data_IF_524236653029
#
_entry.id   IF_524236653029
#
_cell.length_a   1.000
_cell.length_b   1.000
_cell.length_c   1.000
_cell.angle_alpha   90.00
_cell.angle_beta   90.00
_cell.angle_gamma   90.00
#
_symmetry.space_group_name_H-M   'P 1'
#
loop_
_entity.id
_entity.type
_entity.pdbx_description
1 polymer ?
#
# COMPACT_ATOMS: atom_id res chain seq x y z
N UNK A 1 12.40 -2.21 7.39
CA UNK A 1 12.28 -3.69 7.69
C UNK A 1 11.78 -4.37 6.39
N UNK A 2 10.70 -4.10 5.67
CA UNK A 2 10.10 -4.40 4.39
C UNK A 2 10.93 -4.45 3.84
N UNK A 3 11.33 -3.61 3.17
CA UNK A 3 12.25 -3.00 2.01
C UNK A 3 13.40 -4.66 2.19
N UNK A 4 14.01 -5.21 3.35
CA UNK A 4 14.83 -6.02 3.34
C UNK A 4 14.57 -7.45 3.00
N UNK A 5 13.26 -7.65 3.41
CA UNK A 5 12.65 -8.77 3.32
C UNK A 5 12.19 -8.68 1.53
N UNK A 6 11.69 -7.84 1.44
CA UNK A 6 11.74 -7.96 -0.63
C UNK A 6 12.84 -8.38 -1.66
N UNK A 7 14.19 -7.37 -0.99
CA UNK A 7 14.69 -7.12 -1.80
C UNK A 7 16.33 -8.17 -1.72
N UNK A 8 15.64 -9.02 -0.63
CA UNK A 8 16.90 -10.00 -0.35
C UNK A 8 16.59 -11.36 -1.62
N UNK A 9 15.08 -11.21 -1.84
CA UNK A 9 15.00 -12.21 -2.91
C UNK A 9 15.56 -11.63 -4.57
N UNK A 10 16.19 -10.60 -4.86
CA UNK A 10 16.52 -10.11 -5.76
C UNK A 10 18.18 -10.37 -6.01
N UNK A 11 18.42 -11.62 -6.66
CA UNK A 11 19.88 -11.79 -6.78
C UNK A 11 20.90 -10.50 -7.65
N UNK A 12 20.24 -10.53 -8.96
CA UNK A 12 20.72 -9.04 -9.72
C UNK A 12 20.73 -7.51 -9.22
N UNK A 13 21.87 -7.35 -9.03
CA UNK A 13 22.56 -6.08 -8.62
C UNK A 13 21.30 -4.83 -9.20
N UNK A 14 21.87 -4.77 -10.66
CA UNK A 14 20.58 -3.92 -11.50
C UNK A 14 19.22 -4.02 -10.89
N UNK A 15 18.78 -4.73 -11.31
CA UNK A 15 17.25 -5.35 -10.93
C UNK A 15 16.95 -5.20 -9.69
N UNK A 16 18.04 -5.55 -8.43
CA UNK A 16 17.29 -4.95 -7.22
C UNK A 16 17.62 -2.80 -7.07
N UNK A 17 18.43 -2.96 -7.45
CA UNK A 17 18.74 -1.14 -7.56
C UNK A 17 17.64 -0.34 -8.23
N UNK A 18 16.72 -1.13 -9.40
CA UNK A 18 15.89 -0.90 -10.21
C UNK A 18 15.04 -0.57 -9.02
N UNK A 19 14.06 -1.84 -8.36
CA UNK A 19 13.43 -2.71 -7.73
C UNK A 19 13.52 -1.34 -6.51
N UNK A 20 14.47 -1.19 -6.11
CA UNK A 20 15.38 -0.09 -4.66
C UNK A 20 15.30 1.30 -4.97
N UNK A 21 14.93 1.75 -6.26
CA UNK A 21 15.33 3.39 -6.53
C UNK A 21 13.05 3.58 -6.52
N UNK A 22 12.25 2.59 -6.68
CA UNK A 22 11.18 2.63 -6.89
C UNK A 22 10.20 2.74 -5.84
N UNK A 23 10.84 1.57 -4.87
CA UNK A 23 10.24 1.50 -3.92
C UNK A 23 10.66 2.38 -2.73
N UNK A 24 11.83 3.44 -2.52
CA UNK A 24 12.25 4.24 -1.74
C UNK A 24 11.45 6.16 -2.34
N UNK A 25 11.33 5.76 -3.93
CA UNK A 25 9.99 6.85 -4.46
C UNK A 25 8.83 6.54 -3.59
N UNK A 26 8.21 5.35 -3.54
CA UNK A 26 6.76 5.48 -3.60
C UNK A 26 6.97 5.80 -1.84
N UNK A 27 7.86 5.00 -1.08
CA UNK A 27 8.06 5.01 0.39
C UNK A 27 7.86 6.44 0.74
N UNK A 28 8.85 7.86 -0.07
CA UNK A 28 8.92 8.94 0.08
C UNK A 28 7.61 9.60 -0.22
N UNK A 29 7.04 9.21 -0.80
CA UNK A 29 5.89 9.71 -1.44
C UNK A 29 4.67 9.43 -0.15
N UNK A 30 4.36 8.36 -0.04
CA UNK A 30 3.30 7.72 1.02
C UNK A 30 3.29 8.20 2.15
N UNK A 31 4.57 8.80 2.55
CA UNK A 31 4.84 9.09 4.17
C UNK A 31 4.54 10.90 4.07
N UNK A 32 4.88 11.76 3.02
CA UNK A 32 4.53 12.88 3.28
C UNK A 32 2.73 13.65 3.46
N UNK A 33 2.74 14.25 4.49
CA UNK A 33 1.18 14.76 4.62
C UNK A 33 1.40 16.27 4.84
N UNK A 34 2.73 16.71 4.11
CA UNK A 34 2.27 18.19 3.86
C UNK A 34 1.52 18.27 2.12
N UNK A 35 0.47 19.11 1.83
CA UNK A 35 -0.18 18.77 0.49
C UNK A 35 0.90 19.78 -0.24
N UNK A 36 1.53 20.93 0.09
CA UNK A 36 2.17 21.97 -0.44
C UNK A 36 3.70 21.17 -1.02
N UNK A 37 4.39 20.33 -0.19
CA UNK A 37 5.47 19.34 -0.42
C UNK A 37 4.91 18.31 -1.72
N UNK A 38 3.97 17.79 -1.44
CA UNK A 38 3.68 16.94 -2.55
C UNK A 38 3.27 17.46 -3.77
N UNK A 39 2.34 18.90 -3.93
CA UNK A 39 2.36 19.50 -5.06
C UNK A 39 3.58 19.73 -5.91
N UNK A 40 4.63 20.22 -5.07
CA UNK A 40 6.10 20.73 -5.57
C UNK A 40 6.30 19.26 -6.20
N UNK A 41 6.37 17.93 -5.39
CA UNK A 41 7.20 17.12 -5.82
C UNK A 41 6.26 16.36 -7.22
N UNK A 42 5.21 16.83 -7.21
CA UNK A 42 4.41 16.20 -8.90
C UNK A 42 4.87 17.34 -9.60
N UNK A 43 5.21 18.70 -9.56
CA UNK A 43 6.31 19.31 -10.78
C UNK A 43 7.37 19.13 -10.61
N UNK A 44 7.99 18.21 -9.56
CA UNK A 44 9.59 17.96 -10.00
C UNK A 44 9.54 16.70 -10.81
N UNK A 45 8.05 15.64 -10.84
CA UNK A 45 7.83 14.25 -11.56
C UNK A 45 7.63 15.36 -13.03
N UNK A 46 6.66 16.24 -13.28
CA UNK A 46 6.48 16.80 -14.63
C UNK A 46 7.76 17.33 -15.19
N UNK A 47 9.19 17.95 -14.05
CA UNK A 47 10.10 18.43 -14.89
C UNK A 47 10.99 17.29 -15.85
N UNK A 48 10.96 16.45 -14.65
CA UNK A 48 11.65 14.71 -14.43
C UNK A 48 11.02 14.04 -16.36
N UNK A 49 9.97 13.96 -16.41
CA UNK A 49 9.34 13.33 -17.35
C UNK A 49 9.65 14.10 -18.67
N UNK A 50 10.13 15.63 -18.60
CA UNK A 50 10.54 16.53 -19.78
C UNK A 50 12.21 16.43 -19.29
N UNK A 51 12.88 15.58 -18.82
CA UNK A 51 14.07 14.83 -18.81
C UNK A 51 15.33 16.06 -18.14
N UNK A 52 14.19 17.40 -17.30
CA UNK A 52 14.72 18.04 -16.06
C UNK A 52 15.43 16.35 -15.12
N UNK A 53 16.42 16.53 -14.28
CA UNK A 53 16.64 15.76 -13.31
C UNK A 53 16.91 16.77 -11.93
N UNK A 54 15.63 16.74 -10.61
CA UNK A 54 15.90 17.57 -10.06
C UNK A 54 17.52 17.19 -9.13
N UNK A 55 18.10 17.61 -8.15
CA UNK A 55 19.38 17.15 -7.60
C UNK A 55 19.01 16.26 -6.53
N UNK A 56 17.80 15.90 -6.07
CA UNK A 56 17.58 15.12 -5.01
C UNK A 56 18.35 13.72 -5.35
N UNK A 57 18.81 13.10 -4.05
CA UNK A 57 19.17 11.32 -4.45
C UNK A 57 17.93 10.85 -5.03
N UNK A 58 16.89 10.89 -4.68
CA UNK A 58 15.66 9.83 -5.06
C UNK A 58 15.88 10.40 -6.70
N UNK A 59 15.67 11.23 -7.27
CA UNK A 59 15.40 11.65 -8.50
C UNK A 59 16.51 11.16 -9.03
N UNK A 60 18.12 11.05 -8.81
CA UNK A 60 19.23 11.05 -9.49
C UNK A 60 19.09 9.34 -9.71
N UNK A 61 18.90 8.44 -8.68
CA UNK A 61 18.80 7.03 -8.29
C UNK A 61 17.71 6.95 -9.52
N UNK A 62 16.48 7.14 -9.27
CA UNK A 62 15.20 7.09 -10.46
C UNK A 62 15.46 7.15 -11.67
N UNK A 63 16.53 8.01 -12.44
CA UNK A 63 17.22 8.34 -13.08
C UNK A 63 17.82 7.41 -13.68
N UNK A 64 18.74 6.87 -12.89
CA UNK A 64 19.28 5.45 -13.35
C UNK A 64 18.86 4.34 -13.10
N UNK A 65 17.66 4.16 -12.55
CA UNK A 65 17.05 3.06 -12.87
C UNK A 65 15.88 3.16 -14.16
N UNK A 66 15.81 4.03 -14.62
CA UNK A 66 15.32 4.52 -16.07
C UNK A 66 16.19 4.15 -16.87
N UNK A 67 17.47 4.25 -16.85
CA UNK A 67 18.52 4.19 -17.84
C UNK A 67 18.69 2.77 -18.04
N UNK A 68 18.33 1.66 -16.90
CA UNK A 68 18.15 0.41 -16.75
C UNK A 68 16.58 -0.26 -17.78
N UNK A 69 16.21 0.29 -17.30
CA UNK A 69 14.95 -0.19 -17.16
C UNK A 69 13.87 1.23 -18.33
N UNK A 70 13.43 0.99 -19.19
CA UNK A 70 13.20 1.82 -20.26
C UNK A 70 11.42 1.97 -20.34
N UNK A 71 10.78 1.54 -19.59
CA UNK A 71 9.74 0.76 -19.80
C UNK A 71 8.99 1.30 -18.19
N UNK A 72 10.20 2.17 -17.56
CA UNK A 72 9.26 2.91 -15.98
C UNK A 72 8.43 4.21 -16.61
N UNK A 73 6.85 3.59 -16.08
CA UNK A 73 6.11 4.51 -16.20
C UNK A 73 5.75 5.80 -14.69
N UNK A 74 6.56 6.57 -15.02
CA UNK A 74 6.84 8.30 -14.21
C UNK A 74 5.26 8.50 -14.10
N UNK A 75 4.37 8.11 -14.81
CA UNK A 75 3.10 8.91 -14.50
C UNK A 75 2.63 8.36 -13.59
N UNK A 76 2.49 6.85 -13.12
CA UNK A 76 2.17 6.27 -11.87
C UNK A 76 2.39 7.17 -10.80
N UNK A 77 3.70 7.55 -10.47
CA UNK A 77 4.07 8.15 -9.04
C UNK A 77 3.48 9.65 -9.20
N UNK A 78 2.97 10.22 -10.25
CA UNK A 78 1.86 12.09 -10.69
C UNK A 78 1.11 11.30 -9.65
N UNK A 79 -0.01 9.82 -10.48
CA UNK A 79 -0.92 9.43 -10.38
C UNK A 79 -1.17 9.17 -8.97
N UNK A 80 -0.37 8.44 -8.35
CA UNK A 80 -0.30 8.04 -6.91
C UNK A 80 -0.03 9.89 -5.83
N UNK A 81 0.63 10.82 -6.36
CA UNK A 81 0.80 11.89 -5.69
C UNK A 81 -0.67 12.67 -5.48
N UNK A 82 -1.23 12.41 -6.62
CA UNK A 82 -2.79 13.49 -6.75
C UNK A 82 -3.63 12.79 -6.03
N UNK A 83 -3.61 11.49 -6.09
CA UNK A 83 -4.47 10.58 -5.11
C UNK A 83 -4.52 10.80 -3.59
N UNK A 84 -3.08 10.83 -3.47
CA UNK A 84 -2.54 11.22 -1.66
C UNK A 84 -3.24 12.77 -1.55
N UNK A 85 -3.12 13.63 -2.10
CA UNK A 85 -3.51 15.35 -1.94
C UNK A 85 -4.86 14.95 -2.03
N UNK A 86 -5.47 14.19 -2.70
CA UNK A 86 -7.22 14.07 -2.64
C UNK A 86 -7.35 13.50 -1.14
N UNK A 87 -6.90 12.24 -0.76
CA UNK A 87 -6.88 11.91 0.51
C UNK A 87 -6.93 12.29 1.56
N UNK A 88 -5.81 13.27 1.46
CA UNK A 88 -5.25 13.71 2.62
C UNK A 88 -6.41 15.25 2.86
N UNK A 89 -6.98 15.24 1.57
CA UNK A 89 -8.16 16.71 2.19
C UNK A 89 -9.27 16.08 2.53
N UNK A 90 -9.51 14.64 1.89
CA UNK A 90 -10.63 14.48 2.15
C UNK A 90 -10.50 12.68 2.97
N UNK A 91 -10.29 12.82 4.71
CA UNK A 91 -9.84 11.21 4.74
C UNK A 91 -10.48 10.74 5.62
N UNK A 92 -12.47 11.01 5.23
CA UNK A 92 -13.20 10.41 5.73
C UNK A 92 -13.60 9.37 4.69
N UNK A 93 -14.09 7.43 4.86
CA UNK A 93 -14.70 6.82 4.00
C UNK A 93 -15.69 6.52 4.50
N UNK A 94 -16.78 6.21 3.66
CA UNK A 94 -18.44 6.40 4.05
C UNK A 94 -18.59 4.59 4.33
N UNK A 95 -18.52 3.74 3.13
CA UNK A 95 -18.86 3.00 2.58
C UNK A 95 -17.39 1.68 2.47
N UNK A 96 -17.77 0.48 2.77
CA UNK A 96 -16.66 -1.05 2.23
C UNK A 96 -16.30 -0.16 1.06
N UNK A 97 -16.95 0.08 -0.57
CA UNK A 97 -16.59 0.25 -1.61
C UNK A 97 -15.74 1.86 -1.92
N UNK A 98 -15.68 2.68 -0.82
CA UNK A 98 -14.95 4.02 -1.04
C UNK A 98 -13.90 3.63 -0.28
N UNK A 99 -13.87 3.10 0.86
CA UNK A 99 -12.55 2.23 0.93
C UNK A 99 -11.66 1.10 0.34
N UNK A 100 -12.25 0.50 -0.82
CA UNK A 100 -11.71 -0.49 -1.97
C UNK A 100 -11.36 -0.21 -3.28
N UNK A 101 -11.80 1.49 -3.01
CA UNK A 101 -11.44 2.43 -4.43
C UNK A 101 -10.43 3.26 -3.62
N UNK A 102 -10.38 3.81 -2.42
CA UNK A 102 -9.41 4.12 -1.71
C UNK A 102 -7.92 3.30 -1.78
N UNK A 103 -8.23 1.80 -1.50
CA UNK A 103 -7.12 0.84 -1.50
C UNK A 103 -6.47 1.11 -2.92
N UNK A 104 -7.45 0.96 -4.31
CA UNK A 104 -6.63 0.73 -5.18
C UNK A 104 -6.49 2.39 -5.85
N UNK A 105 -6.31 2.96 -5.68
CA UNK A 105 -6.13 4.19 -5.54
C UNK A 105 -4.54 4.76 -4.55
N UNK A 106 -4.17 4.16 -3.68
CA UNK A 106 -3.71 4.74 -2.90
C UNK A 106 -1.78 3.41 -2.06
N UNK A 107 -2.78 2.05 -2.99
CA UNK A 107 -1.77 0.72 -2.25
C UNK A 107 -0.64 0.81 -2.76
N UNK A 108 0.75 0.92 -2.06
CA UNK A 108 2.08 1.16 -1.84
C UNK A 108 2.02 -0.02 -2.98
N UNK A 109 1.82 -1.24 -2.95
CA UNK A 109 2.27 -2.53 -3.31
C UNK A 109 1.68 -2.73 -4.68
N UNK A 110 0.46 -2.04 -4.91
CA UNK A 110 0.27 -2.42 -6.65
C UNK A 110 0.64 -0.69 -7.13
N UNK A 111 0.87 0.07 -6.13
CA UNK A 111 1.87 1.00 -7.24
C UNK A 111 3.23 0.25 -7.68
N UNK A 112 3.89 -0.02 -7.00
CA UNK A 112 5.19 -0.77 -6.73
C UNK A 112 4.99 -1.90 -8.33
N UNK A 113 3.58 -2.78 -8.45
CA UNK A 113 3.82 -3.75 -9.20
C UNK A 113 3.63 -2.96 -10.58
N UNK A 114 2.76 -2.26 -10.58
CA UNK A 114 2.43 -1.58 -11.85
C UNK A 114 3.62 -0.47 -12.26
N UNK A 115 4.48 0.28 -11.52
CA UNK A 115 5.52 0.61 -12.16
C UNK A 115 6.83 0.08 -12.53
N UNK A 116 6.84 -1.38 -11.75
CA UNK A 116 7.75 -2.17 -11.99
C UNK A 116 7.79 -3.11 -13.01
N UNK A 117 6.68 -3.89 -13.60
CA UNK A 117 6.23 -4.21 -14.69
C UNK A 117 4.99 -3.47 -15.08
N UNK A 118 4.94 -2.78 -16.23
CA UNK A 118 4.19 -2.04 -16.43
C UNK A 118 3.09 -2.93 -17.67
N UNK A 119 3.17 -4.41 -18.12
CA UNK A 119 2.68 -5.33 -18.18
C UNK A 119 1.84 -5.45 -17.89
N UNK A 120 1.70 -5.84 -16.34
CA UNK A 120 0.93 -5.74 -15.06
C UNK A 120 -0.68 -5.14 -14.91
N UNK A 121 -0.15 -4.28 -16.12
CA UNK A 121 -1.60 -3.38 -16.16
C UNK A 121 -2.92 -4.16 -16.73
N UNK A 122 -2.42 -5.14 -17.53
CA UNK A 122 -3.34 -6.04 -18.26
C UNK A 122 -4.45 -6.90 -16.88
N UNK A 123 -3.46 -6.96 -15.75
CA UNK A 123 -3.77 -7.89 -14.91
C UNK A 123 -4.43 -7.46 -13.70
N UNK A 124 -5.95 -6.43 -13.98
CA UNK A 124 -6.70 -5.79 -13.01
C UNK A 124 -6.40 -6.27 -11.64
N UNK A 125 -7.12 -7.57 -11.88
CA UNK A 125 -8.20 -8.20 -10.77
C UNK A 125 -7.00 -8.51 -10.05
N UNK A 126 -5.37 -9.07 -10.52
CA UNK A 126 -4.59 -8.86 -9.33
C UNK A 126 -3.91 -8.04 -8.65
N UNK A 127 -4.09 -6.11 -9.34
CA UNK A 127 -3.92 -5.11 -8.87
C UNK A 127 -4.85 -5.11 -7.58
N UNK A 128 -6.11 -5.46 -8.13
CA UNK A 128 -7.57 -5.12 -7.11
C UNK A 128 -7.04 -5.75 -5.82
N UNK A 129 -6.93 -7.19 -5.82
CA UNK A 129 -6.32 -8.03 -4.87
C UNK A 129 -5.48 -7.61 -4.19
N UNK A 130 -4.08 -7.44 -4.89
CA UNK A 130 -2.66 -6.93 -4.17
C UNK A 130 -3.36 -5.60 -3.48
N UNK A 131 -4.04 -4.51 -3.68
CA UNK A 131 -4.53 -3.20 -3.31
C UNK A 131 -5.13 -3.45 -2.43
N UNK A 132 -6.26 -4.37 -2.36
CA UNK A 132 -7.43 -5.28 -1.09
C UNK A 132 -6.40 -5.00 -0.12
N UNK A 133 -5.84 -6.52 -0.33
CA UNK A 133 -5.10 -7.03 0.57
C UNK A 133 -3.82 -6.47 1.37
N UNK A 134 -3.31 -5.16 0.89
CA UNK A 134 -2.28 -4.44 1.07
C UNK A 134 -3.23 -3.65 1.94
N UNK A 135 -4.11 -2.90 1.99
CA UNK A 135 -5.22 -1.90 2.07
C UNK A 135 -5.75 -2.30 3.96
N UNK A 136 -6.27 -3.67 3.81
CA UNK A 136 -7.25 -4.02 4.82
C UNK A 136 -5.68 -4.86 5.94
N UNK A 137 -5.01 -5.20 5.36
CA UNK A 137 -3.78 -5.97 6.09
C UNK A 137 -3.41 -4.43 7.51
N UNK A 138 -2.72 -3.76 6.55
CA UNK A 138 -2.25 -2.25 6.91
C UNK A 138 -3.77 -1.39 8.32
N UNK A 139 -4.62 -1.80 7.41
CA UNK A 139 -5.49 -0.94 8.46
C UNK A 139 -5.75 -1.86 9.99
N UNK A 140 -5.85 -3.07 9.21
CA UNK A 140 -5.97 -4.32 10.83
C UNK A 140 -4.68 -3.77 11.92
N UNK A 141 -3.75 -3.92 10.92
CA UNK A 141 -2.25 -3.81 11.92
C UNK A 141 -2.01 -2.61 12.79
N UNK A 142 -2.69 -1.91 11.97
CA UNK A 142 -2.46 -0.14 12.26
C UNK A 142 -3.33 0.95 12.95
N UNK A 143 -4.38 -0.38 13.23
CA UNK A 143 -6.24 0.70 13.59
C UNK A 143 -5.83 2.10 14.27
N UNK A 144 -5.39 1.83 15.38
CA UNK A 144 -5.31 2.98 16.68
C UNK A 144 -4.13 3.59 16.29
N UNK A 145 -3.27 3.48 15.63
CA UNK A 145 -2.31 4.80 14.85
C UNK A 145 -2.74 5.41 13.89
N UNK A 146 -3.68 4.87 13.09
CA UNK A 146 -4.27 5.44 11.95
C UNK A 146 -5.24 6.35 12.38
N UNK A 147 -6.52 5.98 13.81
CA UNK A 147 -7.53 6.82 14.29
C UNK A 147 -6.85 8.12 14.98
N UNK A 148 -5.38 8.08 15.46
CA UNK A 148 -4.77 9.46 16.09
C UNK A 148 -4.24 9.98 15.31
N UNK A 149 -3.63 9.87 13.87
CA UNK A 149 -2.97 10.48 12.93
C UNK A 149 -4.20 10.57 11.92
N UNK A 150 -5.20 10.98 12.59
CA UNK A 150 -6.42 11.08 11.50
C UNK A 150 -6.24 10.93 9.78
N UNK A 151 -5.75 9.69 9.65
CA UNK A 151 -5.70 8.83 8.76
C UNK A 151 -7.10 8.22 8.20
N UNK A 152 -7.52 7.59 7.01
CA UNK A 152 -8.54 6.44 6.53
C UNK A 152 -8.65 5.37 7.20
N UNK A 153 -9.71 5.56 7.83
CA UNK A 153 -9.21 4.24 9.08
C UNK A 153 -10.57 3.14 8.34
N UNK A 154 -11.72 2.66 9.26
CA UNK A 154 -12.65 1.93 8.78
C UNK A 154 -13.71 3.08 8.74
N UNK A 155 -14.60 2.13 7.53
CA UNK A 155 -15.65 3.04 6.82
C UNK A 155 -16.93 3.25 8.26
N UNK A 156 -17.37 4.84 8.27
CA UNK A 156 -18.60 4.87 9.37
C UNK A 156 -19.49 4.11 9.40
N UNK A 157 -19.81 3.68 7.66
CA UNK A 157 -20.89 2.64 8.34
C UNK A 157 -20.46 1.17 8.49
N UNK A 158 -19.85 0.88 8.30
CA UNK A 158 -19.44 -0.24 9.06
C UNK A 158 -18.93 -0.63 10.42
N UNK A 159 -18.83 0.69 11.34
CA UNK A 159 -18.63 0.59 12.51
C UNK A 159 -19.65 0.97 12.84
N UNK A 160 -20.95 1.69 12.22
CA UNK A 160 -22.94 1.91 12.60
C UNK A 160 -23.42 0.40 12.33
N UNK A 161 -22.84 -0.66 11.28
CA UNK A 161 -23.15 -1.93 11.09
C UNK A 161 -22.93 -2.80 12.15
N UNK A 162 -21.78 -2.58 12.41
CA UNK A 162 -21.53 -3.66 13.89
C UNK A 162 -21.80 -3.11 15.33
N UNK A 163 -22.45 -2.01 15.42
CA UNK A 163 -22.56 -0.89 16.60
C UNK A 163 -21.10 -1.16 17.32
N UNK A 164 -20.11 -0.60 16.71
CA UNK A 164 -18.91 -0.17 17.14
C UNK A 164 -19.00 0.56 18.15
N UNK A 165 -18.45 0.62 19.73
CA UNK A 165 -18.44 1.31 20.57
C UNK A 165 -17.22 2.03 20.84
N UNK A 166 -17.14 3.56 21.52
CA UNK A 166 -16.36 4.43 21.70
C UNK A 166 -16.25 4.78 23.16
N UNK A 167 -15.12 4.91 23.54
CA UNK A 167 -14.35 5.41 25.20
C UNK A 167 -15.09 6.56 25.09
N UNK A 168 -14.71 6.93 26.10
CA UNK A 168 -15.66 8.53 26.33
C UNK A 168 -14.41 9.52 26.16
N UNK A 169 -12.95 8.81 25.48
CA UNK A 169 -12.13 10.15 24.85
C UNK A 169 -12.02 9.86 23.25
N UNK A 170 -13.27 9.20 23.04
CA UNK A 170 -13.48 8.94 22.08
C UNK A 170 -12.66 7.44 20.90
N UNK A 171 -11.90 6.70 21.34
CA UNK A 171 -11.30 5.56 20.85
C UNK A 171 -12.29 4.42 20.98
N UNK A 172 -12.10 4.31 20.14
CA UNK A 172 -12.72 2.70 19.38
C UNK A 172 -12.62 1.48 20.61
N UNK A 173 -13.73 0.96 21.21
CA UNK A 173 -13.10 -0.34 22.17
C UNK A 173 -13.50 -1.40 21.52
N UNK A 174 -12.24 -2.08 22.09
CA UNK A 174 -12.04 -3.26 21.47
C UNK A 174 -13.25 -4.48 22.62
N UNK A 175 -14.46 -4.44 21.86
CA UNK A 175 -15.43 -5.22 22.46
C UNK A 175 -15.68 -6.68 21.26
N UNK A 176 -16.95 -7.48 22.07
CA UNK A 176 -16.97 -8.33 21.00
C UNK A 176 -17.61 -8.07 19.94
N UNK A 177 -18.16 -6.93 19.24
CA UNK A 177 -18.55 -6.30 18.25
C UNK A 177 -17.05 -5.61 17.41
N UNK A 178 -15.72 -5.22 17.40
CA UNK A 178 -15.04 -4.82 16.80
C UNK A 178 -14.44 -6.41 16.96
N UNK A 179 -14.26 -7.37 18.01
CA UNK A 179 -13.92 -8.76 17.35
C UNK A 179 -14.48 -9.54 16.06
N UNK A 180 -15.95 -9.08 16.05
CA UNK A 180 -16.51 -9.72 14.53
C UNK A 180 -16.52 -8.72 13.21
N UNK A 181 -16.32 -7.83 13.13
CA UNK A 181 -15.75 -6.74 12.38
C UNK A 181 -14.43 -7.35 12.03
N UNK A 182 -13.27 -7.72 12.55
CA UNK A 182 -11.72 -7.51 12.53
C UNK A 182 -12.08 -9.11 11.83
N UNK A 183 -12.58 -9.86 12.39
CA UNK A 183 -12.77 -11.65 11.95
C UNK A 183 -13.31 -11.31 10.58
N UNK A 184 -14.46 -10.80 10.29
CA UNK A 184 -15.16 -10.48 9.05
C UNK A 184 -13.93 -9.75 7.69
N UNK A 185 -13.27 -8.54 8.26
CA UNK A 185 -12.31 -7.99 7.71
C UNK A 185 -10.89 -9.02 7.26
N UNK A 186 -10.68 -9.98 8.35
CA UNK A 186 -9.32 -11.13 8.16
C UNK A 186 -9.80 -12.38 7.04
N UNK A 187 -11.09 -12.20 7.41
CA UNK A 187 -11.46 -13.26 6.44
C UNK A 187 -11.57 -13.08 4.59
N UNK A 188 -11.90 -11.64 4.35
CA UNK A 188 -11.56 -10.86 3.08
C UNK A 188 -10.21 -10.99 3.11
N UNK A 189 -9.11 -10.51 3.65
CA UNK A 189 -7.99 -11.13 3.48
C UNK A 189 -7.45 -12.12 3.23
N UNK A 190 -8.27 -13.35 4.10
CA UNK A 190 -7.49 -14.53 3.85
C UNK A 190 -8.09 -15.10 2.29
N UNK A 191 -9.31 -14.41 1.69
CA UNK A 191 -9.85 -14.76 0.27
C UNK A 191 -8.69 -14.07 -0.16
N UNK A 192 -8.33 -13.03 -0.54
CA UNK A 192 -7.70 -11.99 -1.29
C UNK A 192 -6.17 -13.16 -1.09
N UNK A 193 -5.59 -13.14 0.33
CA UNK A 193 -4.47 -14.08 -0.12
C UNK A 193 -4.16 -15.40 -0.85
N UNK A 194 -4.99 -15.87 -0.49
CA UNK A 194 -5.38 -17.37 -1.33
C UNK A 194 -5.32 -16.95 -2.83
N UNK A 195 -5.98 -15.93 -3.56
CA UNK A 195 -6.25 -16.02 -5.07
C UNK A 195 -4.67 -15.03 -5.10
N UNK A 196 -4.08 -13.90 -4.74
CA UNK A 196 -3.07 -13.92 -4.71
C UNK A 196 -1.75 -14.78 -4.45
N UNK A 197 -1.25 -15.47 -3.91
CA UNK A 197 -0.62 -16.88 -3.84
C UNK A 197 -0.69 -17.57 -5.28
N UNK A 198 -1.77 -18.18 -6.07
CA UNK A 198 -1.75 -18.45 -7.11
C UNK A 198 -1.57 -17.32 -8.49
N UNK A 199 -1.88 -16.41 -8.33
CA UNK A 199 -1.52 -15.70 -9.65
C UNK A 199 0.00 -14.81 -9.42
N UNK A 200 -0.12 -14.26 -8.21
CA UNK A 200 1.73 -14.31 -8.34
C UNK A 200 2.54 -14.86 -9.31
N UNK A 201 2.19 -15.87 -9.14
CA UNK A 201 3.28 -17.09 -9.99
C UNK A 201 3.14 -17.21 -10.95
N UNK A 202 2.23 -16.38 -11.35
CA UNK A 202 2.25 -15.83 -13.15
C UNK A 202 3.42 -14.64 -13.43
N UNK A 203 3.55 -14.14 -12.96
CA UNK A 203 4.39 -12.81 -12.90
C UNK A 203 5.86 -13.64 -13.06
N UNK A 204 6.64 -12.35 -13.89
CA UNK A 204 8.02 -12.88 -14.23
C UNK A 204 8.75 -12.50 -12.46
N UNK A 205 10.26 -13.46 -13.11
CA UNK A 205 11.23 -13.54 -11.74
C UNK A 205 12.23 -11.96 -11.73
N UNK A 206 12.30 -11.88 -11.07
CA UNK A 206 12.09 -12.36 -9.75
C UNK A 206 11.04 -11.68 -8.49
N UNK A 207 10.03 -10.90 -9.67
CA UNK A 207 8.84 -9.85 -8.46
C UNK A 207 7.36 -10.92 -8.31
N UNK A 208 7.90 -11.73 -9.03
CA UNK A 208 6.51 -12.78 -8.12
C UNK A 208 7.47 -13.07 -6.73
N UNK A 209 8.75 -13.12 -6.59
CA UNK A 209 9.03 -13.99 -5.50
C UNK A 209 9.20 -12.67 -4.41
N UNK A 210 9.11 -11.57 -4.73
CA UNK A 210 8.95 -9.91 -3.94
C UNK A 210 7.66 -10.36 -3.48
N UNK A 211 6.96 -10.05 -4.32
CA UNK A 211 5.22 -10.36 -3.66
C UNK A 211 5.27 -11.63 -3.05
N UNK A 212 5.17 -12.67 -3.46
CA UNK A 212 4.75 -13.13 -2.01
C UNK A 212 5.60 -13.10 -0.88
N UNK A 213 6.77 -12.96 -0.99
CA UNK A 213 7.28 -12.67 0.53
C UNK A 213 7.02 -11.57 1.41
N UNK A 214 6.37 -10.40 0.28
CA UNK A 214 5.32 -9.51 1.03
C UNK A 214 4.42 -10.30 1.84
N UNK A 215 3.63 -10.62 0.65
CA UNK A 215 1.78 -11.29 1.30
C UNK A 215 2.13 -11.99 2.27
N UNK A 216 3.21 -13.38 2.40
CA UNK A 216 3.62 -13.94 3.02
C UNK A 216 3.36 -13.18 4.35
N UNK A 217 4.76 -12.18 4.30
CA UNK A 217 4.80 -11.58 5.96
C UNK A 217 4.07 -10.59 6.28
N UNK A 218 3.13 -9.97 5.63
CA UNK A 218 2.11 -8.92 6.33
C UNK A 218 0.56 -10.57 6.74
N UNK A 219 0.58 -11.85 6.23
CA UNK A 219 -0.08 -12.45 6.74
C UNK A 219 0.33 -13.51 8.08
N UNK A 220 1.85 -13.50 8.29
CA UNK A 220 2.19 -13.84 9.37
C UNK A 220 2.31 -12.66 10.58
N UNK A 221 2.30 -11.48 10.50
CA UNK A 221 2.03 -10.45 10.74
C UNK A 221 0.53 -9.87 11.93
N UNK A 222 -0.34 -10.31 10.81
CA UNK A 222 -2.34 -10.66 11.12
C UNK A 222 -1.91 -12.18 11.99
N UNK A 223 -1.89 -12.68 11.77
CA UNK A 223 -1.87 -14.34 12.69
C UNK A 223 -1.06 -14.07 13.92
N UNK A 224 -0.01 -13.57 13.98
CA UNK A 224 0.35 -12.80 15.26
C UNK A 224 -0.56 -12.07 15.80
N UNK A 225 -0.70 -10.90 15.25
CA UNK A 225 -1.71 -10.24 15.99
C UNK A 225 -3.41 -10.41 16.09
N UNK A 226 -4.01 -11.26 15.87
CA UNK A 226 -4.80 -12.31 16.20
C UNK A 226 -4.82 -13.26 17.63
N UNK A 227 -3.76 -13.76 17.69
CA UNK A 227 -3.22 -14.60 18.52
C UNK A 227 -3.01 -13.83 19.90
N UNK A 228 -2.56 -12.38 19.73
CA UNK A 228 -2.52 -11.88 20.99
C UNK A 228 -4.08 -11.03 21.15
N UNK A 229 -4.77 -10.95 20.30
CA UNK A 229 -5.92 -10.56 20.41
C UNK A 229 -7.13 -11.57 21.15
N UNK A 230 -6.90 -12.62 20.90
CA UNK A 230 -7.35 -13.47 21.42
C UNK A 230 -6.85 -14.49 22.83
N UNK A 231 -6.13 -14.41 22.71
CA UNK A 231 -5.34 -14.29 24.44
C UNK A 231 -5.05 -13.65 25.08
N UNK A 232 -5.60 -12.24 25.24
CA UNK A 232 -5.66 -11.02 25.93
C UNK A 232 -7.42 -11.36 26.70
N UNK A 233 -8.54 -12.37 26.63
CA UNK A 233 -9.59 -12.64 27.17
C UNK A 233 -9.19 -13.84 27.69
#
# INVERSE_FOLDING_TARGET
MLKKILLNEVKDKKLRFFYESIYDMLENITLIKDIEYLEKLEKDFLAFKNGYTDKSKLFKNLRKAQIFNKELVVDLFILLIKQRVFYLNNPKVKRMDDLLRYAYEQSFMSFFLMISNPSSIKQIELIKSLSTFDCLSNLILYAEEKINENEITFPSQMLEDYAIEYTLDGKIMMNDNYLFLIDYLFKKIKENYQFLEININQLNEPLNYMLLAYIKHQMDLLQTYFKKLYNKK
#
